data_IF_449873459139
#
_entry.id   IF_449873459139
#
_cell.length_a   1.000
_cell.length_b   1.000
_cell.length_c   1.000
_cell.angle_alpha   90.00
_cell.angle_beta   90.00
_cell.angle_gamma   90.00
#
_symmetry.space_group_name_H-M   'P 1'
#
loop_
_entity.id
_entity.type
_entity.pdbx_description
1 polymer ?
#
# COMPACT_ATOMS: atom_id res chain seq x y z
N UNK A 1 8.12 -1.76 16.54
CA UNK A 1 8.35 -0.63 16.10
C UNK A 1 9.63 -0.87 14.71
N UNK A 2 10.64 -1.21 15.51
CA UNK A 2 11.80 -0.96 14.02
C UNK A 2 11.06 -2.13 12.85
N UNK A 3 10.41 -2.89 12.81
CA UNK A 3 9.69 -3.71 11.26
C UNK A 3 9.11 -2.54 10.16
N UNK A 4 8.12 -1.33 11.15
CA UNK A 4 7.50 -0.39 10.42
C UNK A 4 8.47 0.66 10.06
N UNK A 5 9.32 1.22 10.71
CA UNK A 5 10.65 2.49 10.31
C UNK A 5 11.23 1.66 8.98
N UNK A 6 11.81 0.13 9.11
CA UNK A 6 12.44 -0.56 8.06
C UNK A 6 11.36 -0.74 6.92
N UNK A 7 10.09 -0.89 7.19
CA UNK A 7 8.84 -1.25 6.01
C UNK A 7 8.57 -0.15 5.24
N UNK A 8 9.03 1.72 5.96
CA UNK A 8 8.58 3.05 5.30
C UNK A 8 10.17 3.50 4.52
N UNK A 9 11.29 3.12 5.30
CA UNK A 9 12.56 3.63 5.29
C UNK A 9 12.92 2.93 3.42
N UNK A 10 12.15 2.49 2.92
CA UNK A 10 12.11 2.72 1.05
C UNK A 10 11.61 3.47 0.63
N UNK A 11 12.20 4.61 -0.10
CA UNK A 11 11.88 5.42 -0.63
C UNK A 11 10.15 5.21 -1.76
N UNK A 12 10.38 4.22 -2.25
CA UNK A 12 9.77 3.34 -2.97
C UNK A 12 8.08 2.91 -2.07
N UNK A 13 8.04 2.19 -1.49
CA UNK A 13 7.84 1.72 -0.38
C UNK A 13 6.85 2.91 0.43
N UNK A 14 7.28 4.37 0.51
CA UNK A 14 6.86 4.98 1.19
C UNK A 14 5.70 5.63 -0.25
N UNK A 15 6.13 6.23 -1.08
CA UNK A 15 5.51 6.22 -2.54
C UNK A 15 4.40 5.69 -2.61
N UNK A 16 4.25 4.11 -2.55
CA UNK A 16 3.11 3.24 -3.16
C UNK A 16 2.18 3.90 -1.24
N UNK A 17 2.75 3.83 -0.30
CA UNK A 17 1.80 4.49 0.79
C UNK A 17 1.11 5.96 0.54
N UNK A 18 1.57 6.40 0.03
CA UNK A 18 0.92 8.10 -0.75
C UNK A 18 0.31 7.97 -1.69
N UNK A 19 0.47 6.91 -2.59
CA UNK A 19 -0.62 6.53 -4.04
C UNK A 19 -2.04 5.83 -3.51
N UNK A 20 -1.90 5.20 -2.26
CA UNK A 20 -3.12 4.27 -1.55
C UNK A 20 -3.64 5.14 -0.36
N UNK A 21 -3.02 6.56 -0.42
CA UNK A 21 -3.95 7.05 0.62
C UNK A 21 -5.10 8.04 -0.35
N UNK A 22 -4.93 8.17 -1.48
CA UNK A 22 -5.47 8.61 -2.58
C UNK A 22 -5.75 7.64 -3.81
N UNK A 23 -6.00 6.84 -3.72
CA UNK A 23 -6.17 5.43 -4.64
C UNK A 23 -6.77 6.08 -6.05
N UNK A 24 -8.06 6.73 -6.14
CA UNK A 24 -8.72 7.37 -7.23
C UNK A 24 -8.01 8.28 -7.66
N UNK A 25 -7.56 9.35 -7.23
CA UNK A 25 -6.77 10.35 -7.50
C UNK A 25 -5.01 9.58 -8.62
N UNK A 26 -4.57 8.98 -7.72
CA UNK A 26 -3.41 8.53 -8.31
C UNK A 26 -3.60 7.12 -9.04
N UNK A 27 -4.19 6.79 -9.55
CA UNK A 27 -4.79 5.99 -10.43
C UNK A 27 -5.63 6.24 -11.77
N UNK A 28 -6.28 7.22 -11.62
CA UNK A 28 -7.03 8.02 -12.62
C UNK A 28 -6.92 7.37 -14.09
N UNK A 29 -5.34 6.85 -14.46
CA UNK A 29 -5.18 6.87 -15.75
C UNK A 29 -5.58 5.14 -16.21
N UNK A 30 -5.85 4.77 -15.08
CA UNK A 30 -6.15 2.93 -15.55
C UNK A 30 -7.31 2.93 -15.20
N UNK A 31 -7.99 1.83 -15.89
CA UNK A 31 -9.80 1.46 -15.75
C UNK A 31 -9.60 0.49 -14.25
N UNK A 32 -10.16 0.81 -13.26
CA UNK A 32 -10.42 -0.25 -12.03
C UNK A 32 -10.68 -1.30 -12.65
N UNK A 33 -10.06 -2.39 -11.84
CA UNK A 33 -10.24 -4.10 -11.88
C UNK A 33 -11.40 -4.15 -11.27
N UNK A 34 -11.34 -3.51 -9.87
CA UNK A 34 -12.56 -3.74 -8.90
C UNK A 34 -12.78 -2.54 -7.93
N UNK A 35 -13.73 -2.02 -7.40
CA UNK A 35 -13.94 -0.90 -6.55
C UNK A 35 -12.74 -0.54 -5.99
N UNK A 36 -12.30 0.53 -5.80
CA UNK A 36 -11.37 0.85 -5.68
C UNK A 36 -11.51 1.58 -3.71
N UNK A 37 -12.27 2.07 -3.60
CA UNK A 37 -12.65 2.61 -2.54
C UNK A 37 -12.95 1.22 -1.45
N UNK A 38 -13.39 0.40 -2.01
CA UNK A 38 -13.44 -0.79 -1.24
C UNK A 38 -12.68 -1.58 -1.15
N UNK A 39 -11.62 -2.34 -2.39
CA UNK A 39 -10.32 -3.28 -2.58
C UNK A 39 -9.05 -2.62 -2.51
N UNK A 40 -8.88 -0.77 -2.63
CA UNK A 40 -8.05 -0.42 -3.61
C UNK A 40 -7.01 -0.94 -4.62
N UNK A 41 -5.93 -0.97 -5.06
CA UNK A 41 -5.25 -0.63 -6.23
C UNK A 41 -4.64 -2.35 -6.37
N UNK A 42 -5.00 -2.75 -7.61
CA UNK A 42 -4.69 -3.97 -8.16
C UNK A 42 -3.33 -4.32 -8.03
N UNK A 43 -2.39 -4.94 -7.73
CA UNK A 43 -0.91 -5.16 -7.81
C UNK A 43 -0.27 -5.22 -9.09
N UNK A 44 -1.07 -5.21 -10.48
CA UNK A 44 -0.55 -5.06 -11.96
C UNK A 44 -0.56 -3.59 -11.84
N UNK A 45 -1.63 -2.58 -11.25
CA UNK A 45 -1.65 -1.35 -11.76
C UNK A 45 -0.08 -0.45 -10.66
N UNK A 46 -0.12 -1.00 -9.42
CA UNK A 46 1.24 -1.20 -9.07
C UNK A 46 2.41 -0.76 -9.36
N UNK A 47 2.61 -2.01 -10.27
CA UNK A 47 3.68 -2.53 -10.81
C UNK A 47 4.28 -1.75 -11.79
N UNK A 48 2.78 -1.15 -12.59
CA UNK A 48 3.05 -0.46 -14.07
C UNK A 48 2.92 1.03 -13.60
N UNK A 49 2.68 1.52 -12.90
CA UNK A 49 2.76 2.58 -12.80
C UNK A 49 3.91 2.96 -11.66
N UNK A 50 4.33 2.13 -11.04
CA UNK A 50 6.03 2.29 -10.04
C UNK A 50 7.22 2.12 -11.24
N UNK A 51 6.83 1.05 -12.45
CA UNK A 51 7.80 0.40 -13.38
C UNK A 51 8.50 -0.62 -13.09
N UNK A 52 8.16 -1.24 -11.84
CA UNK A 52 9.25 -2.24 -11.38
C UNK A 52 8.48 -3.46 -11.51
N UNK A 53 9.36 -5.00 -11.58
CA UNK A 53 8.56 -6.28 -11.66
C UNK A 53 7.67 -6.16 -10.67
N UNK A 54 6.35 -7.06 -11.48
CA UNK A 54 5.05 -7.78 -10.30
C UNK A 54 5.09 -8.23 -8.78
N UNK A 55 7.04 -8.47 -8.97
CA UNK A 55 7.21 -10.18 -7.63
C UNK A 55 7.86 -8.82 -7.11
N UNK A 56 8.32 -7.34 -7.60
CA UNK A 56 8.88 -6.80 -6.31
C UNK A 56 7.96 -5.93 -5.48
N UNK A 57 7.01 -5.60 -6.00
CA UNK A 57 5.94 -4.93 -5.71
C UNK A 57 5.24 -5.60 -4.87
N UNK A 58 5.23 -6.95 -5.37
CA UNK A 58 4.33 -8.10 -4.34
C UNK A 58 4.96 -8.05 -3.36
N UNK A 59 6.78 -8.28 -2.95
CA UNK A 59 7.70 -8.50 -1.83
C UNK A 59 7.13 -7.35 -1.06
N UNK A 60 7.02 -6.04 -1.63
CA UNK A 60 6.98 -4.97 -1.05
C UNK A 60 5.57 -4.42 -0.29
N UNK A 61 4.28 -4.89 -0.97
CA UNK A 61 3.16 -5.38 -0.20
C UNK A 61 3.37 -6.23 1.03
N UNK A 62 3.80 -6.86 0.87
CA UNK A 62 4.20 -8.22 1.74
C UNK A 62 4.81 -7.88 2.91
N UNK A 63 5.72 -7.01 2.93
CA UNK A 63 6.42 -6.16 3.92
C UNK A 63 5.40 -4.96 4.52
N UNK A 64 4.56 -4.34 3.73
CA UNK A 64 3.84 -3.41 4.60
C UNK A 64 2.52 -4.16 5.24
N UNK A 65 1.85 -4.85 4.58
CA UNK A 65 1.41 -6.31 5.25
C UNK A 65 1.48 -6.26 6.28
N UNK A 66 2.35 -7.10 6.77
CA UNK A 66 3.30 -7.42 8.30
C UNK A 66 3.43 -6.59 8.98
N UNK A 67 3.70 -4.93 8.17
CA UNK A 67 4.10 -3.93 9.19
C UNK A 67 2.57 -3.51 9.29
N UNK A 68 1.63 -4.13 9.14
CA UNK A 68 0.13 -3.41 9.06
C UNK A 68 -0.35 -2.62 8.39
N UNK A 69 0.65 -1.78 7.57
CA UNK A 69 0.63 -0.72 6.88
C UNK A 69 -0.41 -0.55 6.00
N UNK A 70 -0.54 -1.91 5.45
CA UNK A 70 -1.81 -2.05 3.72
C UNK A 70 -2.88 -3.68 4.20
N UNK A 71 -3.70 -3.70 3.48
CA UNK A 71 -4.14 -4.74 3.74
C UNK A 71 -4.10 -5.49 2.15
N UNK A 72 -4.12 -6.92 2.04
CA UNK A 72 -4.50 -7.41 0.79
C UNK A 72 -6.11 -8.14 1.00
N UNK A 73 -6.94 -7.71 -0.41
CA UNK A 73 -8.24 -8.50 -0.55
C UNK A 73 -7.97 -8.71 -2.02
N UNK A 74 -8.46 -10.26 -1.87
CA UNK A 74 -8.16 -11.10 -3.30
C UNK A 74 -9.60 -10.81 -4.19
N UNK A 75 -9.70 -10.06 -5.14
CA UNK A 75 -10.92 -10.47 -6.25
C UNK A 75 -10.32 -10.93 -7.52
N UNK A 76 -11.38 -11.97 -7.76
CA UNK A 76 -11.20 -12.85 -8.94
C UNK A 76 -9.67 -13.47 -9.02
N UNK A 77 -9.14 -13.09 -9.78
CA UNK A 77 -7.69 -13.72 -10.21
C UNK A 77 -6.70 -12.31 -9.87
N UNK A 78 -7.07 -11.22 -8.95
CA UNK A 78 -5.96 -10.69 -8.80
C UNK A 78 -5.84 -10.53 -7.35
N UNK A 79 -5.08 -9.17 -7.02
CA UNK A 79 -4.93 -9.15 -5.09
C UNK A 79 -4.61 -7.61 -5.13
N UNK A 80 -5.69 -7.14 -4.27
CA UNK A 80 -5.81 -5.63 -4.48
C UNK A 80 -5.46 -5.48 -3.06
N UNK A 81 -4.48 -3.89 -2.80
CA UNK A 81 -3.83 -3.14 -1.75
C UNK A 81 -4.89 -1.91 -1.38
N UNK A 82 -5.31 -2.21 -0.05
CA UNK A 82 -5.98 -0.92 0.09
C UNK A 82 -4.72 -0.27 1.57
N UNK A 83 -4.55 0.91 1.52
CA UNK A 83 -3.52 1.70 2.93
C UNK A 83 -4.73 1.03 4.58
N UNK A 84 -4.28 0.84 5.34
CA UNK A 84 -5.00 0.43 6.45
C UNK A 84 -4.58 2.13 7.61
N UNK A 85 -5.53 2.84 7.31
CA UNK A 85 -5.22 4.01 7.82
C UNK A 85 -6.00 4.35 9.52
N UNK A 86 -6.02 3.43 10.06
CA UNK A 86 -6.30 2.79 11.68
C UNK A 86 -4.80 2.29 12.22
N UNK A 87 -4.12 1.59 11.51
CA UNK A 87 -2.79 1.25 11.49
C UNK A 87 -2.02 1.93 11.19
N UNK A 88 -1.78 2.98 10.71
CA UNK A 88 -0.99 3.96 10.29
C UNK A 88 -1.11 5.54 11.31
N UNK A 89 -2.70 5.43 11.37
CA UNK A 89 -2.78 6.66 12.97
C UNK A 89 -2.25 5.99 14.36
N UNK A 90 -2.49 4.81 14.22
CA UNK A 90 -1.98 4.19 15.22
C UNK A 90 -0.02 4.28 15.84
N UNK A 91 0.57 4.30 14.24
CA UNK A 91 1.85 4.04 14.47
C UNK A 91 1.98 5.57 14.65
N UNK A 92 1.67 6.92 13.94
CA UNK A 92 1.78 7.74 13.83
C UNK A 92 1.38 8.56 15.83
N UNK A 93 0.65 8.07 16.17
CA UNK A 93 0.33 8.09 17.83
C UNK A 93 1.17 7.52 18.46
N UNK A 94 1.80 6.25 18.11
CA UNK A 94 2.61 6.21 18.84
C UNK A 94 4.50 6.47 19.17
N UNK A 95 4.58 7.38 18.00
CA UNK A 95 5.81 8.03 17.31
C UNK A 95 5.70 9.40 17.92
N UNK A 96 4.56 9.95 18.24
CA UNK A 96 4.19 10.99 18.78
C UNK A 96 4.30 11.22 20.16
N UNK A 97 3.83 10.15 21.15
CA UNK A 97 3.88 9.24 21.78
C UNK A 97 5.17 9.22 22.92
N UNK A 98 6.25 8.91 21.91
CA UNK A 98 7.45 8.85 22.51
C UNK A 98 8.39 10.39 22.17
N UNK A 99 8.03 11.49 21.76
CA UNK A 99 8.77 12.53 22.14
C UNK A 99 7.93 13.93 23.42
#
# INVERSE_FOLDING_TARGET
MVEVLKALGNPTRLQIMEWLRSPEASFSEFEPIADRAEFGVCVTHLAAKSGLAQSTISSYMGSLERAGLVRSTRVGKYTHYRRSDADVDGLLKRLGASI
#
